data_IF_482289674797
#
_entry.id   IF_482289674797
#
_cell.length_a   1.000
_cell.length_b   1.000
_cell.length_c   1.000
_cell.angle_alpha   90.00
_cell.angle_beta   90.00
_cell.angle_gamma   90.00
#
_symmetry.space_group_name_H-M   'P 1'
#
loop_
_entity.id
_entity.type
_entity.pdbx_description
1 polymer ?
#
# COMPACT_ATOMS: atom_id res chain seq x y z
N UNK A 1 -12.73 22.85 15.77
CA UNK A 1 -12.45 23.01 17.46
C UNK A 1 -12.91 22.55 18.48
N UNK A 2 -12.68 21.41 19.05
CA UNK A 2 -13.35 21.40 20.09
C UNK A 2 -13.11 21.52 21.64
N UNK A 3 -14.31 21.38 22.38
CA UNK A 3 -14.04 21.38 23.89
C UNK A 3 -14.76 20.69 24.88
N UNK A 4 -14.13 20.38 25.88
CA UNK A 4 -14.40 19.35 26.60
C UNK A 4 -15.89 19.67 27.35
N UNK A 5 -16.44 18.82 27.13
CA UNK A 5 -17.83 18.60 27.53
C UNK A 5 -18.07 17.83 29.18
N UNK A 6 -17.70 16.67 28.98
CA UNK A 6 -17.64 15.86 30.47
C UNK A 6 -16.76 14.94 30.23
N UNK A 7 -16.31 14.47 31.94
CA UNK A 7 -15.24 13.42 31.71
C UNK A 7 -16.39 12.32 32.67
N UNK A 8 -15.71 11.50 32.33
CA UNK A 8 -16.30 10.10 33.15
C UNK A 8 -15.25 9.19 33.42
N UNK A 9 -15.27 9.22 34.89
CA UNK A 9 -14.64 8.27 35.49
C UNK A 9 -14.83 6.66 35.97
N UNK A 10 -14.72 5.85 35.90
CA UNK A 10 -15.23 4.28 36.21
C UNK A 10 -14.15 3.61 36.70
N UNK A 11 -14.45 3.18 37.90
CA UNK A 11 -13.32 2.28 38.73
C UNK A 11 -11.90 2.64 38.34
N UNK A 12 -11.04 3.40 38.85
CA UNK A 12 -9.73 4.19 38.31
C UNK A 12 -9.39 4.72 39.18
N UNK A 13 -8.38 5.08 39.85
CA UNK A 13 -7.83 6.00 40.74
C UNK A 13 -7.17 5.12 41.82
N UNK A 14 -6.05 5.79 42.72
CA UNK A 14 -5.19 5.19 43.83
C UNK A 14 -6.89 5.01 45.00
N UNK A 15 -5.98 3.81 46.06
CA UNK A 15 -6.77 3.27 46.43
C UNK A 15 -7.23 4.38 47.87
N UNK A 16 -6.63 5.10 47.96
CA UNK A 16 -7.55 6.37 48.96
C UNK A 16 -8.46 7.93 48.13
N UNK A 17 -8.07 7.76 46.65
CA UNK A 17 -8.78 8.81 46.08
C UNK A 17 -9.63 8.04 44.94
N UNK A 18 -10.27 7.20 45.13
CA UNK A 18 -10.76 6.27 44.03
C UNK A 18 -11.93 7.25 43.37
N UNK A 19 -12.14 7.19 42.13
CA UNK A 19 -13.77 7.73 40.73
C UNK A 19 -14.03 6.00 41.01
N UNK A 20 -14.85 5.98 41.43
CA UNK A 20 -15.93 4.60 41.74
C UNK A 20 -16.94 4.57 40.32
N UNK A 21 -17.75 6.03 39.97
CA UNK A 21 -18.15 6.15 38.69
C UNK A 21 -18.32 7.79 38.84
N UNK A 22 -17.34 8.45 38.47
CA UNK A 22 -17.57 9.72 38.65
C UNK A 22 -18.33 10.70 37.65
N UNK A 23 -18.70 12.06 37.06
CA UNK A 23 -19.20 11.88 36.03
C UNK A 23 -18.97 14.01 36.41
N UNK A 24 -17.81 14.07 35.30
CA UNK A 24 -17.89 16.00 35.90
C UNK A 24 -18.90 16.15 34.60
N UNK A 25 -19.49 17.39 34.55
CA UNK A 25 -20.50 17.83 33.38
C UNK A 25 -20.16 19.47 33.87
N UNK A 26 -18.99 19.95 32.56
CA UNK A 26 -19.51 21.14 32.15
C UNK A 26 -20.09 22.07 31.08
N UNK A 27 -21.02 21.23 30.43
CA UNK A 27 -22.22 21.35 29.64
C UNK A 27 -23.02 22.93 30.11
N UNK A 28 -23.27 23.71 29.15
CA UNK A 28 -24.53 24.22 29.48
C UNK A 28 -24.18 25.60 29.68
N UNK A 29 -22.97 26.15 30.10
CA UNK A 29 -22.29 27.44 30.89
C UNK A 29 -22.46 28.44 29.62
N UNK A 30 -21.36 27.58 28.94
CA UNK A 30 -21.09 28.66 27.77
C UNK A 30 -21.70 30.04 26.84
N UNK A 31 -20.89 29.83 25.56
CA UNK A 31 -21.57 30.52 24.76
C UNK A 31 -22.29 30.31 23.77
N UNK A 32 -24.08 30.05 23.37
CA UNK A 32 -24.08 29.52 22.56
C UNK A 32 -23.73 29.22 21.19
N UNK A 33 -23.96 28.01 20.72
CA UNK A 33 -22.93 27.29 19.84
C UNK A 33 -23.94 27.87 18.68
N UNK A 34 -22.95 28.61 17.22
CA UNK A 34 -23.32 29.15 16.34
C UNK A 34 -24.07 28.67 15.14
N UNK A 35 -23.64 27.43 15.14
CA UNK A 35 -24.31 26.78 13.75
C UNK A 35 -24.26 25.52 14.14
N UNK A 36 -25.72 25.33 15.04
CA UNK A 36 -26.06 24.01 15.57
C UNK A 36 -26.39 23.08 14.30
N UNK A 37 -26.21 22.01 14.88
CA UNK A 37 -26.38 20.58 13.46
C UNK A 37 -27.82 20.32 13.90
N UNK A 38 -28.24 19.69 12.83
CA UNK A 38 -30.13 19.59 13.25
C UNK A 38 -29.70 18.30 13.76
N UNK A 39 -30.52 18.88 15.39
CA UNK A 39 -30.51 17.56 16.57
C UNK A 39 -32.11 17.26 15.98
N UNK A 40 -32.42 15.66 15.93
CA UNK A 40 -33.87 15.42 15.60
C UNK A 40 -34.38 15.15 17.32
N UNK A 41 -35.19 16.18 17.83
CA UNK A 41 -35.82 16.11 18.84
C UNK A 41 -36.41 14.04 19.53
N UNK A 42 -36.36 14.10 20.14
CA UNK A 42 -36.65 12.75 20.61
C UNK A 42 -38.27 13.35 20.74
N UNK A 43 -39.46 12.69 20.14
CA UNK A 43 -40.77 12.72 20.43
C UNK A 43 -41.35 13.29 21.94
N UNK A 44 -40.67 12.55 23.16
CA UNK A 44 -41.39 12.73 24.16
C UNK A 44 -40.28 13.58 25.18
N UNK A 45 -39.44 14.49 25.00
CA UNK A 45 -38.70 15.08 25.90
C UNK A 45 -39.27 16.31 26.01
N UNK A 46 -39.20 17.20 26.46
CA UNK A 46 -39.07 18.40 26.60
C UNK A 46 -38.30 19.22 25.65
N UNK A 47 -38.41 19.99 24.51
CA UNK A 47 -37.80 20.98 23.84
C UNK A 47 -36.62 22.05 24.63
N UNK A 48 -35.59 21.68 24.51
CA UNK A 48 -34.28 22.53 25.61
C UNK A 48 -34.41 23.62 25.05
N UNK A 49 -34.59 24.83 25.54
CA UNK A 49 -34.92 26.25 25.83
C UNK A 49 -33.55 26.93 24.83
N UNK A 50 -33.85 26.84 24.11
CA UNK A 50 -32.72 27.59 23.36
C UNK A 50 -32.03 26.68 22.37
N UNK A 51 -30.76 27.45 21.78
CA UNK A 51 -29.85 26.99 21.48
C UNK A 51 -28.61 25.86 21.99
N UNK A 52 -27.92 24.75 21.96
CA UNK A 52 -27.31 24.25 22.39
C UNK A 52 -26.43 25.34 22.99
N UNK A 53 -25.50 25.10 24.08
CA UNK A 53 -24.79 26.02 24.95
C UNK A 53 -23.36 25.14 24.70
N UNK A 54 -22.41 25.70 23.91
CA UNK A 54 -21.00 25.11 24.05
C UNK A 54 -20.51 25.34 26.04
N UNK A 55 -19.57 24.33 26.70
CA UNK A 55 -19.05 24.06 27.82
C UNK A 55 -18.44 25.54 28.29
N UNK A 56 -18.11 24.99 29.49
CA UNK A 56 -17.75 26.07 30.83
C UNK A 56 -16.26 26.46 30.40
N UNK A 57 -16.20 27.76 29.76
CA UNK A 57 -14.37 28.22 29.22
C UNK A 57 -13.94 28.09 30.22
N UNK A 58 -13.77 28.19 31.73
CA UNK A 58 -13.11 27.75 32.90
C UNK A 58 -13.67 27.12 33.73
N UNK A 59 -13.01 25.94 34.43
CA UNK A 59 -13.76 25.36 36.03
C UNK A 59 -13.11 25.41 36.61
N UNK A 60 -12.83 25.41 37.97
CA UNK A 60 -12.23 25.52 38.98
C UNK A 60 -12.20 24.24 40.26
N UNK A 61 -11.21 23.14 40.13
CA UNK A 61 -11.99 21.73 40.83
C UNK A 61 -11.03 22.53 42.53
N UNK A 62 -11.98 22.75 43.25
CA UNK A 62 -11.37 22.67 44.48
C UNK A 62 -11.54 21.40 45.27
N UNK A 63 -10.23 20.73 45.59
CA UNK A 63 -9.99 19.34 46.39
C UNK A 63 -9.02 19.47 47.13
N UNK A 64 -9.36 18.78 48.92
CA UNK A 64 -8.63 18.73 49.84
C UNK A 64 -7.03 18.06 48.82
N UNK A 65 -5.97 18.35 49.68
CA UNK A 65 -4.55 17.83 49.32
C UNK A 65 -5.05 16.38 49.81
N UNK A 66 -4.56 15.64 48.11
CA UNK A 66 -4.54 14.06 48.18
C UNK A 66 -5.78 13.51 48.15
N UNK A 67 -6.89 14.35 47.56
CA UNK A 67 -8.08 14.24 46.70
C UNK A 67 -8.67 13.75 45.57
N UNK A 68 -7.13 13.95 44.80
CA UNK A 68 -6.85 13.21 43.42
C UNK A 68 -7.19 14.31 42.55
N UNK A 69 -7.21 15.90 43.18
CA UNK A 69 -6.86 16.93 41.50
C UNK A 69 -5.61 15.99 40.59
N UNK A 70 -4.14 16.00 40.81
CA UNK A 70 -3.43 15.96 39.90
C UNK A 70 -3.82 14.20 39.43
N UNK A 71 -4.42 13.46 40.00
CA UNK A 71 -4.62 12.08 39.46
C UNK A 71 -5.84 12.66 38.43
N UNK A 72 -7.08 13.34 38.39
CA UNK A 72 -7.86 13.32 37.46
C UNK A 72 -7.19 13.95 36.19
N UNK A 73 -6.37 15.07 36.45
CA UNK A 73 -5.27 15.10 35.33
C UNK A 73 -4.62 14.31 34.56
N UNK A 74 -3.87 13.84 34.97
CA UNK A 74 -2.94 12.58 35.14
C UNK A 74 -4.00 11.43 33.71
N UNK A 75 -5.08 11.09 34.38
CA UNK A 75 -6.17 10.29 33.37
C UNK A 75 -6.91 10.94 32.53
N UNK A 76 -7.26 12.57 32.49
CA UNK A 76 -7.77 12.99 31.15
C UNK A 76 -6.36 12.98 30.33
N UNK A 77 -5.22 13.03 30.91
CA UNK A 77 -4.29 13.09 29.28
C UNK A 77 -3.76 11.89 29.66
N UNK A 78 -3.84 10.99 29.74
CA UNK A 78 -3.78 9.60 29.40
C UNK A 78 -4.48 9.33 28.55
N UNK A 79 -5.95 9.44 28.02
CA UNK A 79 -6.55 9.48 26.91
C UNK A 79 -5.68 9.88 25.37
N UNK A 80 -5.83 11.30 25.57
CA UNK A 80 -5.22 12.72 24.98
C UNK A 80 -4.06 12.42 23.94
N UNK A 81 -2.98 11.96 25.01
CA UNK A 81 -1.78 11.65 25.21
C UNK A 81 -1.30 10.17 25.55
N UNK A 82 -1.76 9.30 24.64
CA UNK A 82 -0.42 8.02 24.91
C UNK A 82 0.07 8.02 24.83
N UNK A 83 1.19 6.58 25.84
CA UNK A 83 2.35 6.67 25.63
C UNK A 83 3.29 7.32 26.65
N UNK A 84 4.50 6.43 26.74
CA UNK A 84 5.43 6.61 28.21
C UNK A 84 6.18 7.79 28.80
N UNK A 85 5.99 8.50 27.23
CA UNK A 85 6.87 10.14 27.88
C UNK A 85 5.96 11.13 27.47
N UNK A 86 4.68 10.38 27.67
CA UNK A 86 3.94 12.24 27.45
C UNK A 86 2.90 12.50 28.93
N UNK A 87 2.79 11.52 30.08
CA UNK A 87 2.16 11.59 31.04
C UNK A 87 3.13 13.33 31.92
N UNK A 88 2.04 13.30 32.43
CA UNK A 88 2.03 15.09 33.39
C UNK A 88 3.26 14.48 34.28
N UNK A 89 4.45 15.40 34.38
CA UNK A 89 5.14 15.03 35.55
C UNK A 89 6.29 14.48 35.41
N UNK A 90 6.31 13.84 34.19
CA UNK A 90 8.10 13.15 33.96
C UNK A 90 8.09 11.83 34.45
N UNK A 91 7.28 11.04 35.38
CA UNK A 91 7.29 9.98 35.81
C UNK A 91 6.49 8.86 34.97
N UNK A 92 6.77 8.49 34.65
CA UNK A 92 6.74 6.73 33.72
C UNK A 92 5.54 6.01 34.05
N UNK A 93 4.90 5.88 32.49
CA UNK A 93 3.42 5.06 32.86
C UNK A 93 3.32 4.11 33.81
N UNK A 94 4.57 3.30 34.46
CA UNK A 94 4.00 3.04 35.97
C UNK A 94 3.31 3.48 36.98
N UNK A 95 3.31 5.11 36.93
CA UNK A 95 2.27 5.28 38.05
C UNK A 95 0.90 5.25 38.00
N UNK A 96 0.57 5.39 36.42
CA UNK A 96 -1.30 5.04 35.77
C UNK A 96 -1.56 3.46 36.27
N UNK A 97 -0.80 2.71 36.41
CA UNK A 97 -0.72 0.98 36.36
C UNK A 97 -1.14 1.08 38.13
N UNK A 98 -0.69 2.10 38.70
CA UNK A 98 -0.77 2.25 40.25
C UNK A 98 -2.13 2.44 40.65
N UNK A 99 -3.14 3.16 39.88
CA UNK A 99 -4.33 3.40 39.87
C UNK A 99 -5.29 2.23 39.22
N UNK A 100 -4.72 0.86 39.27
CA UNK A 100 -5.30 0.56 38.67
C UNK A 100 -6.04 -1.00 39.32
N UNK A 101 -6.73 -1.45 40.36
CA UNK A 101 -6.60 -2.71 40.90
C UNK A 101 -6.26 -4.01 40.33
N UNK A 102 -6.20 -5.23 41.10
CA UNK A 102 -6.27 -6.36 40.26
C UNK A 102 -7.21 -6.75 39.61
N UNK A 103 -8.92 -6.84 39.96
CA UNK A 103 -10.09 -6.77 39.72
C UNK A 103 -10.42 -6.32 38.83
N UNK A 104 -10.50 -4.91 38.17
CA UNK A 104 -10.73 -3.61 37.87
C UNK A 104 -10.74 -3.86 36.47
N UNK A 105 -11.54 -3.13 35.61
CA UNK A 105 -11.85 -2.76 34.45
C UNK A 105 -11.88 -1.09 34.57
N UNK A 106 -10.90 -0.62 34.46
CA UNK A 106 -10.75 1.18 34.66
C UNK A 106 -11.15 1.78 33.24
N UNK A 107 -12.23 2.79 33.85
CA UNK A 107 -12.00 3.69 32.25
C UNK A 107 -12.40 5.20 32.47
N UNK A 108 -11.98 5.66 31.54
CA UNK A 108 -11.65 7.24 31.55
C UNK A 108 -12.38 7.54 30.03
N UNK A 109 -13.66 8.60 30.13
CA UNK A 109 -13.91 8.55 28.87
C UNK A 109 -14.07 10.23 28.92
N UNK A 110 -13.84 10.56 27.71
CA UNK A 110 -14.04 12.04 27.23
C UNK A 110 -14.98 12.77 26.22
N UNK A 111 -16.37 13.19 26.26
CA UNK A 111 -17.02 13.75 25.83
C UNK A 111 -16.18 15.04 25.15
N UNK A 112 -15.98 15.46 23.98
CA UNK A 112 -15.94 16.79 23.28
C UNK A 112 -17.29 17.34 22.69
N UNK A 113 -16.95 18.19 22.76
CA UNK A 113 -18.46 19.10 21.79
C UNK A 113 -17.48 19.77 20.67
N UNK A 114 -18.29 20.08 19.63
CA UNK A 114 -17.55 20.91 18.40
C UNK A 114 -17.95 22.61 18.74
N UNK A 115 -17.35 23.35 18.42
CA UNK A 115 -17.79 24.80 18.78
C UNK A 115 -18.62 25.61 18.16
N UNK A 116 -18.48 24.75 16.63
CA UNK A 116 -19.11 25.28 15.97
C UNK A 116 -20.56 25.23 15.35
N UNK A 117 -20.77 23.53 15.82
CA UNK A 117 -21.40 22.65 15.01
C UNK A 117 -22.46 21.71 16.31
N UNK A 118 -21.52 22.00 17.45
CA UNK A 118 -22.44 21.11 18.99
C UNK A 118 -22.20 19.66 18.44
N UNK A 119 -21.91 19.38 17.82
CA UNK A 119 -21.91 17.71 17.38
C UNK A 119 -20.58 17.30 18.75
N UNK A 120 -20.92 16.33 19.30
CA UNK A 120 -20.39 15.81 20.52
C UNK A 120 -19.64 14.25 19.97
N UNK A 121 -18.32 14.30 20.05
CA UNK A 121 -17.79 12.88 20.21
C UNK A 121 -16.75 12.56 21.54
N UNK A 122 -17.07 11.19 21.78
CA UNK A 122 -16.36 11.05 23.12
C UNK A 122 -15.48 9.75 22.62
N UNK A 123 -14.11 10.05 23.18
CA UNK A 123 -12.76 9.34 23.22
C UNK A 123 -12.99 9.43 24.49
N UNK A 124 -12.13 7.64 24.61
CA UNK A 124 -12.02 6.89 26.04
C UNK A 124 -10.91 6.34 26.18
N UNK A 125 -10.40 5.81 27.21
CA UNK A 125 -9.59 4.81 27.40
C UNK A 125 -9.73 3.74 28.57
N UNK A 126 -9.81 2.37 28.37
CA UNK A 126 -9.85 0.94 29.22
C UNK A 126 -8.30 0.36 29.47
N UNK A 127 -8.50 0.03 30.33
CA UNK A 127 -6.99 -0.30 30.89
C UNK A 127 -7.62 -1.83 31.83
N UNK A 128 -7.04 -2.82 32.18
CA UNK A 128 -7.51 -4.00 32.70
C UNK A 128 -6.01 -4.39 32.87
N UNK A 129 -5.95 -5.29 34.28
CA UNK A 129 -5.01 -6.52 34.27
C UNK A 129 -5.22 -8.25 33.87
N UNK A 130 -3.85 -8.18 33.16
CA UNK A 130 -4.54 -9.64 32.13
C UNK A 130 -4.59 -10.69 33.40
N UNK A 131 -5.50 -11.41 33.62
CA UNK A 131 -5.38 -12.30 34.40
C UNK A 131 -5.92 -12.14 36.12
N UNK A 132 -6.38 -10.94 36.22
CA UNK A 132 -6.62 -9.81 37.09
C UNK A 132 -5.88 -9.99 38.35
N UNK A 133 -4.48 -9.93 38.22
CA UNK A 133 -2.97 -9.63 39.36
C UNK A 133 -2.45 -8.50 38.51
N UNK A 134 -2.11 -7.55 39.94
CA UNK A 134 -1.28 -6.64 39.71
C UNK A 134 0.00 -7.16 39.15
N UNK A 135 1.20 -6.26 38.46
CA UNK A 135 2.12 -7.29 38.20
C UNK A 135 3.26 -6.28 37.70
N UNK A 136 4.42 -6.18 38.00
CA UNK A 136 5.24 -5.54 37.53
C UNK A 136 5.87 -5.32 36.15
N UNK A 137 5.18 -6.97 35.26
CA UNK A 137 5.23 -7.52 33.65
C UNK A 137 4.41 -6.26 33.00
N UNK A 138 5.05 -5.28 32.10
CA UNK A 138 4.34 -4.72 31.49
C UNK A 138 3.27 -5.34 30.50
N UNK A 139 3.70 -6.31 30.24
CA UNK A 139 2.72 -7.18 29.16
C UNK A 139 1.55 -7.68 29.68
N UNK A 140 1.50 -7.43 31.27
CA UNK A 140 0.07 -8.02 31.69
C UNK A 140 -0.64 -7.03 32.00
N UNK A 141 -0.21 -5.72 31.59
CA UNK A 141 -1.09 -4.59 31.84
C UNK A 141 -1.59 -4.24 30.15
N UNK A 142 -3.20 -4.56 29.92
CA UNK A 142 -4.14 -4.51 28.70
C UNK A 142 -4.33 -3.24 28.61
N UNK A 143 -4.11 -1.98 27.67
CA UNK A 143 -4.56 -0.59 27.42
C UNK A 143 -5.25 -0.76 26.07
N UNK A 144 -6.33 0.01 25.93
CA UNK A 144 -7.00 0.29 24.55
C UNK A 144 -7.66 1.52 24.83
N UNK A 145 -7.88 2.25 23.24
CA UNK A 145 -8.93 3.56 22.98
C UNK A 145 -9.69 3.24 22.06
N UNK A 146 -10.65 3.74 22.60
CA UNK A 146 -12.35 4.16 21.80
C UNK A 146 -12.56 5.55 21.45
N UNK A 147 -13.22 5.64 20.36
CA UNK A 147 -14.18 6.97 20.09
C UNK A 147 -15.48 6.39 19.41
N UNK A 148 -16.23 7.32 19.44
CA UNK A 148 -18.14 7.03 19.06
C UNK A 148 -18.66 8.42 18.91
N UNK A 149 -19.66 8.97 18.00
CA UNK A 149 -20.38 10.08 17.91
C UNK A 149 -21.33 9.37 18.78
N UNK A 150 -21.83 10.24 19.79
CA UNK A 150 -22.75 9.51 21.01
C UNK A 150 -24.03 10.58 19.75
N UNK A 151 -25.45 9.01 20.53
CA UNK A 151 -26.68 9.83 20.13
C UNK A 151 -27.78 8.45 20.78
N UNK A 152 -29.19 8.48 20.16
CA UNK A 152 -30.02 7.47 20.58
C UNK A 152 -29.22 6.30 20.92
N UNK A 153 -29.29 5.88 22.09
CA UNK A 153 -29.44 4.07 22.41
C UNK A 153 -27.73 4.34 23.13
N UNK A 154 -26.70 5.26 22.85
CA UNK A 154 -25.35 4.95 23.72
C UNK A 154 -24.65 6.59 23.53
N UNK A 155 -25.07 6.71 24.70
CA UNK A 155 -23.85 8.37 25.44
C UNK A 155 -22.94 8.20 26.34
N UNK A 156 -22.41 9.38 26.69
CA UNK A 156 -21.62 8.99 27.90
C UNK A 156 -21.97 8.25 29.19
N UNK A 157 -23.18 8.48 29.89
CA UNK A 157 -23.98 8.08 30.85
C UNK A 157 -24.80 7.09 30.36
N UNK A 158 -24.63 5.88 29.49
CA UNK A 158 -25.14 4.66 28.87
C UNK A 158 -24.15 4.22 28.54
N UNK A 159 -22.75 4.36 28.70
CA UNK A 159 -21.39 3.76 28.01
C UNK A 159 -21.88 2.15 29.16
N UNK A 160 -21.52 0.96 28.42
CA UNK A 160 -21.53 0.08 28.78
C UNK A 160 -20.04 -0.95 29.62
N UNK A 161 -20.08 -0.22 30.69
CA UNK A 161 -19.12 -0.11 32.36
C UNK A 161 -19.23 -1.32 32.65
N UNK A 162 -20.33 -1.87 32.63
CA UNK A 162 -21.58 -2.93 33.71
C UNK A 162 -22.30 -3.63 33.27
N UNK A 163 -22.80 -4.92 32.99
CA UNK A 163 -23.98 -5.27 32.76
C UNK A 163 -25.28 -4.30 33.77
N UNK A 164 -25.92 -3.85 32.34
CA UNK A 164 -26.76 -3.21 32.79
C UNK A 164 -28.39 -4.12 33.41
N UNK A 165 -28.81 -3.57 34.22
CA UNK A 165 -29.99 -4.22 34.67
C UNK A 165 -31.29 -3.37 34.61
N UNK A 166 -30.74 -1.98 34.12
CA UNK A 166 -31.99 -1.08 33.78
C UNK A 166 -32.51 -1.08 32.28
N UNK A 167 -34.00 -1.13 31.91
CA UNK A 167 -35.02 -0.73 31.02
C UNK A 167 -35.17 0.51 30.88
N UNK A 168 -34.37 0.91 30.19
CA UNK A 168 -34.78 2.47 29.47
C UNK A 168 -33.54 3.08 29.36
N UNK A 169 -33.46 4.54 29.04
CA UNK A 169 -32.21 5.66 29.27
C UNK A 169 -32.07 5.95 30.60
N UNK A 170 -31.24 5.81 31.29
CA UNK A 170 -30.05 6.44 32.76
C UNK A 170 -31.20 8.25 32.60
N UNK A 171 -31.63 8.46 33.45
CA UNK A 171 -30.88 9.97 33.89
C UNK A 171 -30.06 10.96 33.55
N UNK A 172 -29.90 12.02 32.98
CA UNK A 172 -28.56 12.68 32.65
C UNK A 172 -27.74 12.73 33.88
N UNK A 173 -26.48 12.44 33.69
CA UNK A 173 -25.38 12.89 34.53
C UNK A 173 -25.16 11.74 35.64
N UNK A 174 -26.49 11.18 35.45
CA UNK A 174 -26.20 9.54 36.02
C UNK A 174 -26.12 8.32 35.38
N UNK A 175 -25.13 7.47 35.76
CA UNK A 175 -24.98 6.58 35.23
C UNK A 175 -25.66 4.92 35.27
N UNK A 176 -25.85 4.16 34.16
CA UNK A 176 -26.73 3.74 33.60
C UNK A 176 -26.75 1.99 34.02
N UNK A 177 -24.73 2.33 34.52
CA UNK A 177 -24.20 0.63 34.69
C UNK A 177 -24.36 0.50 36.23
N UNK A 178 -25.58 -0.37 36.01
CA UNK A 178 -25.89 -1.43 37.22
C UNK A 178 -25.86 -2.37 37.09
N UNK A 179 -24.79 -3.26 37.87
CA UNK A 179 -23.93 -4.55 37.73
C UNK A 179 -22.48 -4.80 38.02
N UNK A 180 -22.44 -5.95 37.76
CA UNK A 180 -21.32 -6.68 37.24
C UNK A 180 -20.22 -6.04 36.66
N UNK A 181 -19.03 -5.59 37.08
CA UNK A 181 -18.37 -4.91 35.95
C UNK A 181 -17.68 -6.38 34.85
N UNK A 182 -18.17 -5.40 33.45
CA UNK A 182 -17.33 -6.01 32.18
C UNK A 182 -15.94 -5.56 32.22
N UNK A 183 -15.17 -7.33 31.66
CA UNK A 183 -14.12 -7.08 31.48
C UNK A 183 -13.24 -5.96 29.94
N UNK A 184 -12.28 -5.85 30.09
CA UNK A 184 -12.10 -5.05 29.04
C UNK A 184 -12.78 -5.63 27.48
N UNK A 185 -12.63 -6.95 27.35
CA UNK A 185 -13.15 -7.80 26.24
C UNK A 185 -14.58 -7.55 26.44
N UNK A 186 -15.22 -7.93 27.72
CA UNK A 186 -16.70 -7.90 27.13
C UNK A 186 -16.96 -6.37 26.96
N UNK A 187 -16.42 -5.31 27.72
CA UNK A 187 -16.93 -3.60 26.91
C UNK A 187 -16.62 -3.86 25.63
N UNK A 188 -15.57 -4.18 24.79
CA UNK A 188 -15.17 -4.11 23.10
C UNK A 188 -16.34 -4.29 22.78
N UNK A 189 -16.76 -5.95 23.32
CA UNK A 189 -17.78 -6.55 22.45
C UNK A 189 -19.11 -6.08 22.42
N UNK A 190 -18.94 -5.32 23.48
CA UNK A 190 -20.36 -4.81 23.87
C UNK A 190 -20.74 -3.71 22.98
N UNK A 191 -19.72 -2.49 23.03
CA UNK A 191 -19.43 -1.27 22.18
C UNK A 191 -19.34 -1.53 20.34
N UNK A 192 -18.54 -2.59 19.88
CA UNK A 192 -18.53 -2.90 18.51
C UNK A 192 -19.85 -3.48 18.41
N UNK A 193 -20.86 -4.24 19.30
CA UNK A 193 -22.32 -4.58 18.66
C UNK A 193 -23.05 -3.27 18.83
N UNK A 194 -22.95 -2.70 19.48
CA UNK A 194 -24.00 -0.89 19.69
C UNK A 194 -23.43 -0.47 18.35
N UNK A 195 -22.00 -0.46 17.47
CA UNK A 195 -21.65 0.50 17.04
C UNK A 195 -22.66 -0.93 15.25
N UNK A 196 -22.74 -1.97 15.01
CA UNK A 196 -23.51 -2.65 14.04
C UNK A 196 -24.66 -2.18 14.41
N UNK A 197 -25.40 -1.97 15.60
CA UNK A 197 -27.21 -1.62 15.29
C UNK A 197 -27.29 -0.31 15.42
N UNK A 198 -25.97 0.47 15.61
CA UNK A 198 -26.47 2.19 15.35
C UNK A 198 -25.15 2.71 14.56
N UNK A 199 -25.31 2.52 13.35
CA UNK A 199 -24.44 3.05 12.35
C UNK A 199 -23.60 3.99 12.70
N UNK A 200 -25.00 5.17 12.65
CA UNK A 200 -24.71 6.30 13.29
C UNK A 200 -23.15 6.55 14.28
N UNK A 201 -22.98 5.90 15.54
CA UNK A 201 -22.10 5.40 16.33
C UNK A 201 -20.83 5.76 15.98
N UNK A 202 -20.43 5.42 14.37
CA UNK A 202 -18.72 5.39 13.68
C UNK A 202 -17.45 4.59 15.14
N UNK A 203 -17.90 3.86 15.54
CA UNK A 203 -17.14 3.19 16.43
C UNK A 203 -16.26 2.89 16.10
N UNK A 204 -15.03 3.14 16.69
CA UNK A 204 -13.41 3.11 16.66
C UNK A 204 -12.74 2.41 17.65
N UNK A 205 -11.86 1.60 17.45
CA UNK A 205 -11.09 0.77 18.51
C UNK A 205 -9.93 1.13 18.29
N UNK A 206 -8.80 1.10 19.06
CA UNK A 206 -7.18 1.28 19.34
C UNK A 206 -6.58 0.70 20.18
N UNK A 207 -5.32 -0.28 19.85
CA UNK A 207 -4.34 -0.71 20.81
C UNK A 207 -3.07 0.03 20.68
N UNK A 208 -2.90 0.57 19.34
CA UNK A 208 -1.77 1.19 19.01
C UNK A 208 -1.78 2.61 19.46
N UNK A 209 -0.58 2.90 20.28
CA UNK A 209 -0.82 4.43 20.61
C UNK A 209 -0.35 5.22 19.01
N UNK A 210 0.78 5.26 18.33
CA UNK A 210 0.59 5.96 17.50
C UNK A 210 -0.52 6.31 16.26
N UNK A 211 -0.94 5.04 15.88
CA UNK A 211 -2.46 5.14 15.34
C UNK A 211 -3.31 5.55 16.07
N UNK A 212 -3.78 5.31 17.62
CA UNK A 212 -4.59 6.24 18.43
C UNK A 212 -4.50 7.56 18.06
N UNK A 213 -3.36 8.32 18.09
CA UNK A 213 -2.83 9.84 17.88
C UNK A 213 -3.09 10.15 16.55
N UNK A 214 -2.83 9.71 15.11
CA UNK A 214 -3.48 9.70 13.94
C UNK A 214 -5.14 9.53 14.06
N UNK A 215 -5.76 8.95 14.80
CA UNK A 215 -7.15 8.99 15.00
C UNK A 215 -7.77 10.02 15.40
N UNK A 216 -6.87 10.40 16.27
CA UNK A 216 -7.37 11.61 17.03
C UNK A 216 -7.06 13.34 16.20
N UNK A 217 -6.39 13.13 15.56
CA UNK A 217 -5.96 14.31 14.32
C UNK A 217 -6.81 13.88 13.56
N UNK A 218 -7.34 12.90 12.83
CA UNK A 218 -8.77 12.66 12.05
C UNK A 218 -10.20 13.13 12.82
N UNK A 219 -10.16 12.86 13.76
CA UNK A 219 -11.37 13.51 14.57
C UNK A 219 -11.27 14.98 14.82
N UNK A 220 -10.03 15.89 14.63
CA UNK A 220 -9.84 17.01 14.57
C UNK A 220 -9.46 17.46 16.12
N UNK A 221 -9.34 16.40 16.73
CA UNK A 221 -8.94 16.70 18.51
C UNK A 221 -7.31 16.61 18.49
N UNK A 222 -6.86 18.17 18.48
CA UNK A 222 -4.81 18.35 18.39
C UNK A 222 -4.66 17.81 19.66
N UNK A 223 -3.90 16.61 19.66
CA UNK A 223 -3.10 16.20 21.10
C UNK A 223 -2.41 17.68 21.17
N UNK A 224 -1.80 18.22 20.43
CA UNK A 224 -0.42 18.75 20.46
C UNK A 224 -0.64 20.25 21.24
N UNK A 225 -1.99 20.68 21.36
CA UNK A 225 -2.09 21.71 22.40
C UNK A 225 -2.23 21.30 24.05
N UNK A 226 -2.51 19.97 24.51
CA UNK A 226 -2.22 19.31 25.39
C UNK A 226 -0.83 19.38 25.69
N UNK A 227 0.11 19.22 25.09
CA UNK A 227 1.59 19.15 25.35
C UNK A 227 1.94 20.53 26.00
N UNK A 228 1.36 21.83 25.44
CA UNK A 228 1.76 22.93 25.61
C UNK A 228 1.20 23.17 27.16
N UNK A 229 -0.08 22.69 27.27
CA UNK A 229 -0.95 22.96 29.00
C UNK A 229 -0.03 22.05 29.98
N UNK A 230 0.85 20.53 29.69
CA UNK A 230 1.46 19.72 30.40
C UNK A 230 2.69 20.33 30.72
N UNK A 231 3.46 21.39 30.02
CA UNK A 231 5.10 22.27 29.84
C UNK A 231 4.51 23.35 30.74
N UNK A 232 3.62 24.09 30.88
CA UNK A 232 2.90 24.81 31.71
C UNK A 232 2.62 24.29 32.95
N UNK A 233 2.17 23.21 33.52
CA UNK A 233 1.61 22.38 34.57
C UNK A 233 2.78 21.90 35.21
N UNK A 234 4.09 21.83 34.40
CA UNK A 234 4.99 20.89 34.87
C UNK A 234 5.66 21.67 35.83
N UNK A 235 5.27 23.17 35.28
CA UNK A 235 6.23 24.46 36.48
C UNK A 235 5.44 24.31 38.09
N UNK A 236 4.64 24.53 38.21
CA UNK A 236 3.82 24.54 39.12
C UNK A 236 4.33 24.02 40.56
N UNK A 237 4.69 23.03 39.92
CA UNK A 237 5.18 21.71 41.59
C UNK A 237 6.85 21.32 41.72
N UNK A 238 7.46 21.70 40.49
CA UNK A 238 8.81 21.22 40.55
C UNK A 238 9.61 21.87 39.87
N UNK A 239 9.34 23.14 40.34
CA UNK A 239 10.12 24.84 39.47
C UNK A 239 12.29 24.48 40.47
N UNK A 240 12.49 23.68 40.92
CA UNK A 240 13.34 23.68 42.40
C UNK A 240 13.87 22.81 41.71
N UNK A 241 13.71 21.77 40.87
CA UNK A 241 14.20 20.53 40.28
C UNK A 241 14.63 20.40 39.00
N UNK A 242 14.41 21.91 37.96
CA UNK A 242 15.03 22.07 37.03
C UNK A 242 16.04 22.68 37.29
N UNK A 243 16.80 23.87 38.17
CA UNK A 243 18.03 24.63 37.95
C UNK A 243 18.31 23.75 38.93
N UNK A 244 17.99 22.67 39.80
CA UNK A 244 19.67 21.21 39.98
C UNK A 244 20.59 20.73 39.48
N UNK A 245 20.98 21.63 38.42
CA UNK A 245 21.87 21.46 37.27
C UNK A 245 23.12 21.48 38.29
N UNK A 246 24.25 20.48 37.86
CA UNK A 246 25.11 20.13 38.47
C UNK A 246 26.44 20.47 37.75
N UNK A 247 26.24 21.08 36.08
CA UNK A 247 26.93 21.37 35.17
C UNK A 247 26.43 22.56 33.89
N UNK A 248 27.07 23.80 33.69
CA UNK A 248 26.84 24.57 33.29
C UNK A 248 26.14 24.85 31.99
N UNK A 249 26.81 23.37 31.31
CA UNK A 249 26.29 22.83 30.40
C UNK A 249 25.09 21.97 29.91
N UNK A 250 24.36 21.79 31.10
CA UNK A 250 23.16 21.17 31.55
C UNK A 250 21.76 22.18 31.45
N UNK A 251 22.12 23.38 31.85
CA UNK A 251 21.41 24.68 32.12
C UNK A 251 21.34 25.62 30.81
N UNK A 252 22.52 25.79 30.39
CA UNK A 252 22.26 26.39 28.77
C UNK A 252 21.26 25.34 27.79
N UNK A 253 21.29 23.99 27.59
CA UNK A 253 20.93 22.97 26.87
C UNK A 253 19.13 23.22 27.12
N UNK A 254 19.09 23.50 28.82
CA UNK A 254 17.58 23.70 28.89
C UNK A 254 17.17 24.85 28.50
N UNK A 255 17.85 25.97 28.81
CA UNK A 255 17.44 27.38 28.27
C UNK A 255 17.12 27.29 26.78
N UNK A 256 17.60 26.70 26.18
CA UNK A 256 17.97 26.78 24.70
C UNK A 256 16.68 25.68 24.39
N UNK A 257 16.72 24.79 24.89
CA UNK A 257 15.12 23.80 24.85
C UNK A 257 14.33 24.93 25.11
N UNK A 258 14.09 25.69 26.56
CA UNK A 258 12.75 26.03 26.68
C UNK A 258 12.45 27.48 25.67
N UNK A 259 13.16 28.27 24.51
CA UNK A 259 13.75 29.07 24.39
C UNK A 259 13.17 28.69 22.73
N UNK A 260 14.05 27.73 22.25
CA UNK A 260 13.97 27.23 20.56
C UNK A 260 13.00 26.39 20.49
N UNK A 261 12.24 26.30 19.52
CA UNK A 261 11.04 25.59 18.71
C UNK A 261 11.55 24.60 18.31
N UNK A 262 11.10 23.26 19.26
CA UNK A 262 12.23 22.22 18.16
C UNK A 262 11.60 22.20 17.03
N UNK A 263 10.47 22.63 16.48
CA UNK A 263 9.94 22.17 15.51
C UNK A 263 10.34 23.07 14.19
N UNK A 264 11.62 24.11 14.31
CA UNK A 264 11.99 24.22 13.04
C UNK A 264 13.47 23.89 13.51
N UNK A 265 13.96 22.76 14.64
CA UNK A 265 15.09 22.66 14.06
C UNK A 265 15.10 21.01 13.98
N UNK A 266 14.10 19.86 14.22
CA UNK A 266 13.96 18.84 14.04
C UNK A 266 14.17 18.45 11.98
N UNK A 267 13.20 19.47 11.44
CA UNK A 267 13.53 19.36 9.89
C UNK A 267 14.97 19.58 9.57
N UNK A 268 15.45 20.45 10.16
CA UNK A 268 17.07 20.87 9.58
C UNK A 268 17.57 19.67 9.93
N UNK A 269 17.23 19.11 11.06
CA UNK A 269 18.63 18.27 11.41
C UNK A 269 18.23 16.55 10.95
N UNK A 270 16.85 16.50 10.48
CA UNK A 270 16.59 15.41 9.07
C UNK A 270 17.16 15.83 7.72
N UNK A 271 16.94 16.97 7.45
CA UNK A 271 17.53 17.28 6.10
C UNK A 271 19.08 17.11 6.22
N UNK A 272 19.91 17.58 7.08
CA UNK A 272 21.29 17.35 7.36
C UNK A 272 21.65 15.84 7.08
N UNK A 273 20.53 14.96 7.85
CA UNK A 273 21.36 13.91 8.38
C UNK A 273 21.07 12.87 6.78
N UNK A 274 19.83 13.38 5.66
CA UNK A 274 19.68 13.00 4.80
C UNK A 274 20.11 13.64 3.86
N UNK A 275 21.29 14.62 3.89
CA UNK A 275 22.32 14.60 2.98
C UNK A 275 23.80 14.47 3.55
N UNK A 276 23.72 13.90 4.54
CA UNK A 276 24.79 13.07 4.61
C UNK A 276 24.58 12.03 4.41
N UNK A 277 23.49 11.38 4.76
CA UNK A 277 23.25 9.52 3.97
C UNK A 277 23.66 9.84 2.16
N UNK A 278 22.91 10.70 1.34
CA UNK A 278 23.08 11.13 0.05
C UNK A 278 24.71 11.11 -0.44
N UNK A 279 25.33 12.02 0.43
CA UNK A 279 26.64 11.98 -0.15
C UNK A 279 27.32 10.58 0.35
N UNK A 280 27.29 10.20 1.48
CA UNK A 280 28.21 9.10 2.11
C UNK A 280 27.83 7.84 0.67
N UNK A 281 26.64 7.96 0.07
CA UNK A 281 26.25 7.17 -0.87
C UNK A 281 26.49 7.46 -2.12
N UNK A 282 27.26 8.62 -2.49
CA UNK A 282 27.86 9.33 -4.07
C UNK A 282 28.70 8.55 -4.77
N UNK A 283 29.67 7.95 -4.10
CA UNK A 283 30.98 7.43 -4.70
C UNK A 283 30.51 5.82 -4.98
N UNK A 284 29.42 5.37 -4.47
CA UNK A 284 29.10 3.80 -4.52
C UNK A 284 28.16 4.02 -5.95
N UNK A 285 27.18 5.31 -5.85
CA UNK A 285 26.46 5.64 -6.88
C UNK A 285 26.69 5.75 -7.90
N UNK A 286 28.22 6.95 -8.18
CA UNK A 286 28.43 7.14 -9.13
C UNK A 286 29.08 5.56 -9.93
N UNK A 287 29.54 5.00 -9.07
CA UNK A 287 30.63 3.86 -9.40
C UNK A 287 29.74 2.88 -9.97
N UNK A 288 28.38 2.29 -9.30
CA UNK A 288 26.98 1.68 -9.94
C UNK A 288 26.69 2.66 -11.52
N UNK A 289 26.44 3.73 -11.35
CA UNK A 289 26.35 4.46 -12.75
C UNK A 289 27.03 4.27 -14.09
N UNK A 290 28.32 4.17 -13.49
CA UNK A 290 29.50 4.00 -14.31
C UNK A 290 29.46 2.64 -14.94
N UNK A 291 29.27 1.79 -13.73
CA UNK A 291 29.79 0.27 -13.92
C UNK A 291 28.40 0.34 -15.27
N UNK A 292 26.71 0.04 -15.02
CA UNK A 292 25.95 0.16 -15.66
C UNK A 292 26.02 0.86 -16.95
N UNK A 293 26.46 1.86 -17.32
CA UNK A 293 26.89 2.54 -18.19
C UNK A 293 27.82 2.04 -19.27
N UNK A 294 29.05 1.45 -19.06
CA UNK A 294 29.68 0.52 -19.35
C UNK A 294 29.04 -0.70 -19.98
N UNK A 295 28.46 -1.74 -18.84
CA UNK A 295 27.96 -2.69 -19.27
C UNK A 295 27.26 -2.22 -20.44
N UNK A 296 26.23 -1.59 -20.44
CA UNK A 296 25.24 -0.88 -21.95
C UNK A 296 25.89 -1.15 -22.96
N UNK A 297 27.01 -0.47 -22.94
CA UNK A 297 28.19 -0.28 -24.25
C UNK A 297 28.59 -1.51 -25.00
N UNK A 298 28.89 -2.39 -24.06
CA UNK A 298 29.36 -3.70 -24.36
C UNK A 298 28.32 -4.50 -24.65
N UNK A 299 27.13 -4.57 -24.04
CA UNK A 299 26.15 -5.19 -24.09
C UNK A 299 25.84 -5.03 -25.95
N UNK A 300 25.84 -3.42 -26.33
CA UNK A 300 25.28 -2.67 -26.98
C UNK A 300 26.31 -3.26 -28.93
N UNK A 301 27.74 -3.55 -27.99
CA UNK A 301 28.16 -4.02 -29.03
C UNK A 301 28.79 -5.57 -29.24
N UNK A 302 28.01 -6.30 -28.37
CA UNK A 302 27.21 -7.49 -28.65
C UNK A 302 26.06 -7.86 -29.47
N UNK A 303 25.20 -6.87 -29.06
CA UNK A 303 24.10 -6.89 -29.85
C UNK A 303 24.52 -6.68 -31.38
N UNK A 304 24.55 -5.55 -31.96
CA UNK A 304 25.87 -4.96 -33.03
C UNK A 304 26.47 -6.39 -33.88
N UNK A 305 27.32 -7.04 -33.19
CA UNK A 305 27.88 -7.89 -33.73
C UNK A 305 26.89 -9.30 -34.32
N UNK A 306 25.87 -9.76 -33.04
CA UNK A 306 24.82 -10.96 -33.08
C UNK A 306 23.61 -10.20 -34.59
N UNK A 307 23.56 -9.55 -34.78
CA UNK A 307 22.76 -8.49 -35.68
C UNK A 307 23.76 -8.95 -37.24
N UNK A 308 24.68 -8.17 -37.37
CA UNK A 308 25.61 -8.77 -38.18
C UNK A 308 26.21 -10.31 -38.52
N UNK A 309 26.17 -11.05 -37.61
CA UNK A 309 26.23 -12.40 -37.44
C UNK A 309 25.25 -13.22 -38.62
N UNK A 310 24.11 -12.48 -37.80
CA UNK A 310 21.86 -12.75 -38.38
C UNK A 310 22.05 -12.47 -39.81
N UNK A 311 22.45 -11.31 -40.14
CA UNK A 311 22.25 -11.23 -41.50
C UNK A 311 23.35 -11.78 -42.74
N UNK A 312 25.00 -11.73 -41.98
CA UNK A 312 25.67 -12.97 -42.64
C UNK A 312 24.84 -14.33 -43.39
N UNK A 313 23.93 -14.96 -41.74
CA UNK A 313 23.87 -16.08 -42.35
C UNK A 313 22.64 -16.53 -43.34
N UNK A 314 21.66 -15.49 -43.36
CA UNK A 314 20.60 -15.37 -44.17
C UNK A 314 21.11 -15.20 -45.75
N UNK A 315 22.17 -14.39 -45.53
CA UNK A 315 22.33 -14.23 -47.25
C UNK A 315 23.33 -15.38 -47.85
N UNK A 316 24.08 -16.05 -46.45
CA UNK A 316 24.82 -17.64 -47.46
C UNK A 316 23.28 -18.65 -46.97
N UNK A 317 22.47 -18.65 -46.85
CA UNK A 317 21.49 -19.84 -46.47
C UNK A 317 20.55 -19.23 -48.04
N UNK A 318 19.95 -17.83 -48.47
CA UNK A 318 19.78 -17.13 -49.12
C UNK A 318 20.41 -17.85 -50.73
N UNK A 319 22.17 -17.89 -50.28
CA UNK A 319 22.86 -17.88 -51.81
C UNK A 319 23.12 -19.60 -52.01
N UNK A 320 23.13 -20.76 -50.84
CA UNK A 320 22.91 -21.80 -51.09
C UNK A 320 21.94 -22.66 -51.76
N UNK A 321 20.84 -21.48 -51.26
CA UNK A 321 19.39 -22.32 -51.68
C UNK A 321 19.07 -21.64 -53.24
N UNK A 322 19.96 -20.75 -54.12
CA UNK A 322 19.90 -20.24 -54.97
C UNK A 322 20.90 -21.18 -55.90
N UNK A 323 21.97 -21.75 -55.41
CA UNK A 323 22.68 -22.99 -56.07
C UNK A 323 22.23 -23.70 -56.43
N UNK A 324 21.78 -24.37 -55.20
CA UNK A 324 20.58 -25.60 -55.40
C UNK A 324 20.25 -25.77 -56.23
N UNK A 325 19.14 -24.65 -56.41
CA UNK A 325 17.91 -24.46 -57.38
C UNK A 325 18.54 -24.27 -58.81
N UNK A 326 19.46 -23.65 -58.77
CA UNK A 326 20.68 -23.51 -59.97
C UNK A 326 21.18 -24.83 -60.58
N UNK A 327 21.69 -25.61 -59.44
CA UNK A 327 22.31 -27.01 -59.88
C UNK A 327 21.27 -27.95 -60.56
N UNK A 328 19.78 -28.21 -59.42
CA UNK A 328 19.00 -28.54 -60.25
C UNK A 328 18.49 -28.50 -61.59
N UNK A 329 18.09 -26.88 -62.04
CA UNK A 329 18.17 -26.74 -63.13
C UNK A 329 18.92 -27.38 -64.36
N UNK A 330 19.86 -26.81 -64.16
CA UNK A 330 21.20 -27.60 -65.23
C UNK A 330 21.03 -28.56 -64.91
N UNK A 331 20.96 -29.42 -64.26
CA UNK A 331 21.21 -31.27 -64.56
C UNK A 331 20.10 -31.44 -64.78
N UNK A 332 18.47 -31.06 -64.67
CA UNK A 332 17.37 -30.87 -65.68
C UNK A 332 17.63 -30.64 -67.00
N UNK A 333 18.21 -29.69 -67.31
CA UNK A 333 18.48 -28.70 -68.68
C UNK A 333 19.35 -30.09 -69.45
N UNK A 334 20.33 -30.31 -68.78
CA UNK A 334 21.14 -31.46 -68.91
C UNK A 334 20.81 -32.74 -69.59
N UNK A 335 19.48 -33.25 -68.82
CA UNK A 335 19.17 -34.48 -69.17
C UNK A 335 18.24 -34.04 -70.61
N UNK A 336 17.52 -33.14 -71.08
CA UNK A 336 16.58 -32.72 -72.05
C UNK A 336 17.65 -32.95 -72.96
N UNK A 337 18.46 -32.10 -72.98
CA UNK A 337 19.33 -31.64 -73.59
C UNK A 337 20.24 -33.26 -74.32
N UNK A 338 20.53 -33.95 -73.75
CA UNK A 338 20.98 -35.50 -73.91
C UNK A 338 20.33 -36.13 -74.66
N UNK A 339 18.58 -36.21 -74.44
CA UNK A 339 17.45 -37.08 -75.24
C UNK A 339 17.51 -36.36 -76.29
N UNK A 340 17.55 -35.00 -76.19
CA UNK A 340 17.32 -34.64 -77.89
C UNK A 340 18.69 -35.13 -78.89
N UNK A 341 19.89 -35.00 -77.94
CA UNK A 341 21.38 -35.29 -79.01
C UNK A 341 20.71 -36.88 -79.08
N UNK A 342 20.53 -37.47 -78.57
CA UNK A 342 19.87 -39.59 -78.51
C UNK A 342 19.29 -39.57 -79.99
N UNK A 343 17.94 -38.55 -79.80
CA UNK A 343 16.76 -38.30 -80.90
C UNK A 343 17.55 -37.89 -81.94
N UNK A 344 18.49 -36.96 -82.47
CA UNK A 344 18.82 -36.39 -83.74
C UNK A 344 19.81 -37.29 -84.04
N UNK A 345 21.05 -38.03 -83.06
CA UNK A 345 21.77 -39.17 -83.26
C UNK A 345 20.84 -40.30 -83.76
N UNK A 346 19.77 -40.89 -83.68
CA UNK A 346 18.54 -41.76 -84.04
C UNK A 346 18.63 -41.50 -85.65
N UNK A 347 17.62 -39.90 -85.54
CA UNK A 347 17.72 -39.53 -86.91
C UNK A 347 18.61 -39.80 -87.55
N UNK A 348 19.64 -39.17 -87.77
CA UNK A 348 20.96 -39.32 -88.74
C UNK A 348 21.26 -40.86 -88.71
N UNK A 349 21.05 -42.06 -87.62
CA UNK A 349 21.40 -43.19 -88.01
C UNK A 349 20.29 -43.27 -89.29
N UNK A 350 19.21 -43.42 -88.66
CA UNK A 350 17.77 -43.68 -89.48
C UNK A 350 17.98 -43.25 -91.18
N UNK A 351 18.74 -41.86 -91.43
CA UNK A 351 18.69 -41.06 -92.87
C UNK A 351 20.16 -41.60 -93.17
N UNK A 352 20.70 -42.43 -93.03
CA UNK A 352 22.04 -42.77 -93.39
C UNK A 352 21.91 -44.09 -93.90
N UNK A 353 20.83 -44.58 -93.36
CA UNK A 353 20.23 -46.17 -93.46
C UNK A 353 19.23 -46.07 -94.89
N UNK A 354 18.79 -44.69 -94.84
CA UNK A 354 17.66 -44.29 -96.23
C UNK A 354 18.27 -43.60 -97.68
N UNK A 355 19.66 -43.54 -97.34
CA UNK A 355 20.46 -42.98 -98.29
C UNK A 355 21.22 -44.32 -99.31
N UNK A 356 21.71 -45.54 -97.75
CA UNK A 356 22.47 -46.80 -98.42
C UNK A 356 21.31 -47.38 -99.21
N UNK A 357 20.16 -47.18 -98.58
CA UNK A 357 18.88 -47.97 -99.58
C UNK A 357 18.87 -47.90 -100.63
N UNK A 358 18.72 -46.59 -100.78
CA UNK A 358 18.89 -45.23 -101.96
C UNK A 358 19.62 -45.64 -102.86
N UNK A 359 21.13 -45.64 -102.46
CA UNK A 359 22.16 -45.73 -103.25
C UNK A 359 22.01 -47.22 -103.99
N UNK A 360 22.03 -48.13 -103.41
CA UNK A 360 21.63 -49.92 -103.54
C UNK A 360 20.82 -49.86 -104.45
N UNK A 361 19.13 -49.65 -104.53
CA UNK A 361 18.46 -49.90 -105.56
C UNK A 361 18.66 -48.84 -106.61
N UNK A 362 19.41 -47.35 -106.67
CA UNK A 362 20.01 -46.80 -107.61
C UNK A 362 20.72 -47.66 -108.75
N UNK A 363 21.88 -47.94 -107.97
CA UNK A 363 22.66 -49.39 -108.74
C UNK A 363 22.40 -50.59 -109.18
N UNK A 364 21.01 -51.18 -108.62
CA UNK A 364 20.43 -51.90 -109.51
C UNK A 364 19.39 -51.67 -110.13
N UNK A 365 19.13 -50.69 -110.36
CA UNK A 365 18.52 -49.75 -111.24
C UNK A 365 19.34 -49.42 -112.75
N UNK A 366 20.65 -49.15 -111.89
CA UNK A 366 21.81 -48.72 -112.84
C UNK A 366 22.33 -50.36 -114.00
N UNK A 367 22.39 -50.94 -113.04
CA UNK A 367 22.81 -52.29 -113.58
C UNK A 367 21.72 -52.74 -114.49
N UNK A 368 20.30 -53.09 -114.50
CA UNK A 368 19.15 -53.25 -115.03
C UNK A 368 19.16 -52.45 -116.26
N UNK A 369 19.51 -50.95 -116.14
CA UNK A 369 19.74 -50.35 -117.28
C UNK A 369 20.80 -50.78 -118.34
N UNK A 370 21.99 -50.90 -117.81
CA UNK A 370 22.99 -51.43 -118.45
C UNK A 370 22.52 -52.78 -119.41
N UNK A 371 22.08 -53.57 -118.35
CA UNK A 371 21.60 -54.65 -118.90
C UNK A 371 20.79 -54.55 -120.23
N UNK A 372 19.61 -53.18 -119.89
CA UNK A 372 18.94 -53.44 -121.52
C UNK A 372 19.02 -52.67 -122.43
N UNK A 373 20.50 -51.89 -122.75
CA UNK A 373 21.62 -51.23 -123.05
C UNK A 373 22.10 -52.57 -124.17
N UNK A 374 22.53 -53.54 -123.05
CA UNK A 374 23.42 -54.35 -123.88
C UNK A 374 22.79 -55.27 -124.77
N UNK A 375 21.44 -55.39 -124.20
CA UNK A 375 20.48 -56.17 -125.17
C UNK A 375 20.30 -55.47 -126.07
N UNK A 376 19.51 -54.40 -126.08
CA UNK A 376 19.47 -53.71 -127.49
C UNK A 376 20.68 -53.57 -128.71
N UNK A 377 21.27 -52.99 -128.04
CA UNK A 377 22.72 -52.77 -129.15
C UNK A 377 22.89 -54.48 -129.70
N UNK A 378 23.07 -55.41 -128.73
CA UNK A 378 23.29 -56.79 -129.73
C UNK A 378 22.21 -56.77 -130.46
N UNK A 379 20.68 -56.72 -130.54
CA UNK A 379 19.70 -57.00 -130.96
C UNK A 379 19.74 -56.09 -132.26
N UNK A 380 20.18 -54.51 -132.65
CA UNK A 380 20.33 -53.77 -133.54
C UNK A 380 21.69 -54.46 -133.93
N UNK A 381 23.09 -54.64 -133.81
CA UNK A 381 23.83 -55.47 -134.03
C UNK A 381 23.63 -56.84 -135.25
N UNK A 382 22.42 -57.48 -134.43
CA UNK A 382 22.03 -58.74 -135.31
C UNK A 382 21.01 -58.64 -135.99
N UNK A 383 20.53 -57.36 -136.25
CA UNK A 383 19.90 -57.11 -137.07
C UNK A 383 20.10 -56.63 -138.43
N UNK A 384 21.78 -55.20 -138.49
CA UNK A 384 22.62 -55.10 -139.07
C UNK A 384 23.37 -56.04 -139.59
N UNK A 385 23.72 -57.20 -139.23
CA UNK A 385 24.24 -58.26 -139.73
C UNK A 385 23.40 -58.86 -140.63
N UNK A 386 22.15 -58.93 -140.51
CA UNK A 386 21.13 -59.96 -141.43
C UNK A 386 20.91 -58.81 -142.71
N UNK A 387 21.16 -57.51 -142.63
CA UNK A 387 20.45 -56.66 -143.32
C UNK A 387 21.47 -56.36 -144.69
N UNK A 388 23.19 -56.54 -144.11
CA UNK A 388 24.09 -56.72 -144.83
C UNK A 388 24.16 -58.43 -146.15
#
# INVERSE_FOLDING_TARGET
>A
MYELSRVRLYSIGPAGARYADTVLDLRGVGEPVPRPAPAQAEFFEDEPVGPPRRPAPAGVLFLENGGGKSVLLKLIFSVMLPGHRNTLGGASSGVLRKFLLADDCGHVALEWQHTLTGECVVVGKVSEWRGRQVSNDPRKFAEAWYSFRPGPGLGLDSLPVAESTAVGRPAEGVSGARGRRRTMKGFRDALTEAGKFYQHLDVHWEEIHDRWNEHLGDLGLDPELFRYQREMNADEGEAAGLFAVKKDSDFTDLLLRAVTDTRDTDGLADLVSGFGNKLGRRAELTAERDFTAGSVDLLGRIVEAAGTRARARDIHAGSERRTRTLARRLSARAGEERGRAAELAQQVTSAAHTVTGAEETRGRSALIAAELAYRHASLALTAAEKGA
#
